data_IF_218645392754
#
_entry.id   IF_218645392754
#
_cell.length_a   1.000
_cell.length_b   1.000
_cell.length_c   1.000
_cell.angle_alpha   90.00
_cell.angle_beta   90.00
_cell.angle_gamma   90.00
#
_symmetry.space_group_name_H-M   'P 1'
#
loop_
_entity.id
_entity.type
_entity.pdbx_description
1 polymer ?
#
# COMPACT_ATOMS: atom_id res chain seq x y z
N UNK A 1 3.73 8.17 44.41
CA UNK A 1 4.12 8.98 43.01
C UNK A 1 4.07 8.12 41.59
N UNK A 2 3.62 8.42 40.58
CA UNK A 2 3.73 7.53 39.71
C UNK A 2 4.57 8.61 39.07
N UNK A 3 5.86 8.18 39.00
CA UNK A 3 7.06 8.38 38.23
C UNK A 3 6.48 8.96 36.55
N UNK A 4 7.11 10.39 36.10
CA UNK A 4 7.16 10.60 35.09
C UNK A 4 7.64 9.97 33.96
N UNK A 5 6.54 9.22 33.21
CA UNK A 5 7.48 8.50 31.66
C UNK A 5 7.85 9.45 31.06
N UNK A 6 8.93 10.08 30.61
CA UNK A 6 9.56 10.76 30.19
C UNK A 6 9.60 10.13 28.29
N UNK A 7 9.12 11.06 27.31
CA UNK A 7 9.18 10.96 25.91
C UNK A 7 10.49 10.13 25.30
N UNK A 8 11.73 10.17 26.01
CA UNK A 8 12.55 9.75 25.39
C UNK A 8 12.53 7.84 25.65
N UNK A 9 12.13 7.73 26.77
CA UNK A 9 12.18 5.91 27.13
C UNK A 9 10.97 5.37 26.29
N UNK A 10 9.55 6.21 26.34
CA UNK A 10 8.90 5.62 25.30
C UNK A 10 8.85 5.09 24.15
N UNK A 11 9.57 6.54 23.14
CA UNK A 11 10.24 6.13 22.24
C UNK A 11 11.71 5.40 21.95
N UNK A 12 12.30 5.22 22.98
CA UNK A 12 13.44 4.06 23.06
C UNK A 12 13.00 2.54 23.19
N UNK A 13 11.72 2.58 23.96
CA UNK A 13 10.82 1.15 23.57
C UNK A 13 10.16 1.09 22.46
N UNK A 14 9.83 1.78 22.10
CA UNK A 14 9.03 2.01 20.31
C UNK A 14 9.94 1.27 19.60
N UNK A 15 11.11 2.09 19.86
CA UNK A 15 12.36 1.69 18.28
C UNK A 15 12.46 0.15 18.48
N UNK A 16 12.65 -0.70 19.84
CA UNK A 16 13.09 -1.44 20.05
C UNK A 16 11.84 -3.00 19.50
N UNK A 17 11.04 -2.36 19.86
CA UNK A 17 9.62 -3.47 19.30
C UNK A 17 9.41 -3.13 17.49
N UNK A 18 9.86 -1.83 17.02
CA UNK A 18 10.25 -1.40 15.14
C UNK A 18 11.04 -2.37 14.97
N UNK A 19 12.16 -2.61 15.44
CA UNK A 19 13.19 -2.85 14.93
C UNK A 19 12.81 -4.52 15.01
N UNK A 20 12.80 -5.20 15.94
CA UNK A 20 11.97 -6.46 16.07
C UNK A 20 10.70 -6.64 14.80
N UNK A 21 9.85 -5.90 14.29
CA UNK A 21 8.68 -5.89 13.40
C UNK A 21 9.48 -6.30 12.22
N UNK A 22 10.39 -5.07 11.86
CA UNK A 22 10.84 -4.98 10.68
C UNK A 22 11.93 -5.97 10.08
N UNK A 23 12.33 -6.18 11.06
CA UNK A 23 13.22 -7.72 11.06
C UNK A 23 12.60 -8.93 10.91
N UNK A 24 10.95 -9.09 11.24
CA UNK A 24 9.99 -9.94 10.62
C UNK A 24 9.15 -10.26 9.32
N UNK A 25 9.37 -8.41 9.01
CA UNK A 25 9.08 -8.14 7.69
C UNK A 25 9.95 -8.50 6.59
N UNK A 26 11.17 -8.10 7.06
CA UNK A 26 12.23 -8.58 6.38
C UNK A 26 12.63 -9.84 5.94
N UNK A 27 12.62 -10.74 7.15
CA UNK A 27 12.41 -12.53 6.87
C UNK A 27 11.35 -12.66 5.84
N UNK A 28 10.22 -12.55 6.25
CA UNK A 28 8.80 -13.05 5.31
C UNK A 28 9.22 -12.31 3.76
N UNK A 29 9.75 -11.22 3.91
CA UNK A 29 9.83 -10.59 2.34
C UNK A 29 10.92 -11.47 1.53
N UNK A 30 11.89 -11.78 2.01
CA UNK A 30 12.71 -12.47 1.60
C UNK A 30 12.50 -14.21 1.15
N UNK A 31 11.35 -14.52 2.13
CA UNK A 31 11.02 -15.75 1.81
C UNK A 31 9.62 -16.21 1.42
N UNK A 32 9.37 -15.01 0.76
CA UNK A 32 7.72 -14.75 -0.11
C UNK A 32 8.00 -15.35 -1.47
N UNK A 33 7.34 -15.96 -2.02
CA UNK A 33 7.20 -16.13 -3.46
C UNK A 33 6.34 -14.43 -4.45
N UNK A 34 5.80 -14.28 -3.27
CA UNK A 34 5.06 -12.92 -4.18
C UNK A 34 5.87 -11.22 -2.62
N UNK A 35 6.99 -10.79 -3.10
CA UNK A 35 7.36 -9.85 -1.81
C UNK A 35 6.58 -8.68 -2.22
N UNK A 36 5.63 -8.06 -3.20
CA UNK A 36 4.98 -6.88 -2.94
C UNK A 36 3.57 -7.76 -2.79
N UNK A 37 3.07 -8.66 -3.02
CA UNK A 37 1.59 -8.91 -2.26
C UNK A 37 1.70 -9.02 -0.69
N UNK A 38 2.84 -9.30 -0.01
CA UNK A 38 2.93 -9.40 0.91
C UNK A 38 3.13 -8.36 1.48
N UNK A 39 4.19 -7.33 0.99
CA UNK A 39 4.08 -5.92 1.36
C UNK A 39 2.94 -4.92 1.27
N UNK A 40 1.56 -5.26 0.28
CA UNK A 40 0.17 -4.76 0.07
C UNK A 40 -0.19 -5.36 1.87
N UNK A 41 -0.38 -6.49 2.00
CA UNK A 41 -0.49 -7.36 3.15
C UNK A 41 -0.55 -6.39 4.54
N UNK A 42 0.96 -6.24 4.61
CA UNK A 42 1.25 -5.63 6.00
C UNK A 42 1.26 -4.10 6.11
N UNK A 43 1.02 -3.03 5.04
CA UNK A 43 -0.18 -2.32 4.82
C UNK A 43 -0.84 -2.26 4.67
N UNK A 44 -1.49 -2.51 4.85
CA UNK A 44 -3.09 -2.86 5.01
C UNK A 44 -3.61 -3.21 6.48
N UNK A 45 -2.62 -3.54 7.00
CA UNK A 45 -2.60 -4.13 7.99
C UNK A 45 -2.21 -3.25 9.20
N UNK A 46 -1.51 -2.24 8.57
CA UNK A 46 -1.10 -0.95 9.13
C UNK A 46 -2.27 0.27 9.43
N UNK A 47 -2.59 -0.08 7.83
CA UNK A 47 -3.93 1.38 7.75
C UNK A 47 -5.04 1.29 7.94
N UNK A 48 -5.43 -0.29 8.57
CA UNK A 48 -6.64 -0.66 9.41
C UNK A 48 -6.70 -0.66 10.84
N UNK A 49 -5.45 -0.62 11.50
CA UNK A 49 -4.89 -0.31 12.70
C UNK A 49 -5.18 1.05 12.98
N UNK A 50 -4.51 2.28 11.87
CA UNK A 50 -4.59 3.36 12.30
C UNK A 50 -5.12 4.68 11.56
N UNK A 51 -5.83 4.23 10.55
CA UNK A 51 -6.50 5.05 9.70
C UNK A 51 -8.07 4.22 9.25
N UNK A 52 -8.29 3.31 9.17
CA UNK A 52 -9.57 2.62 8.96
C UNK A 52 -10.95 3.26 9.47
N UNK A 53 -11.73 3.55 9.29
CA UNK A 53 -12.77 4.56 10.01
C UNK A 53 -13.41 2.82 10.89
N UNK A 54 -13.57 2.81 12.06
CA UNK A 54 -14.09 2.33 12.69
C UNK A 54 -15.80 2.25 12.22
N UNK A 55 -16.06 1.22 11.67
CA UNK A 55 -17.59 0.99 11.54
C UNK A 55 -18.10 -0.20 12.57
N UNK A 56 -18.93 0.54 13.38
CA UNK A 56 -19.42 0.29 14.68
C UNK A 56 -20.44 -1.62 14.28
N UNK A 57 -21.06 -1.67 13.17
CA UNK A 57 -21.47 -3.05 12.72
C UNK A 57 -20.80 -3.81 11.85
N UNK A 58 -19.96 -3.36 11.37
CA UNK A 58 -19.31 -4.42 10.61
C UNK A 58 -17.64 -4.39 11.26
N UNK A 59 -17.50 -3.45 11.28
CA UNK A 59 -15.76 -4.22 12.21
C UNK A 59 -15.66 -5.12 13.56
N UNK A 60 -16.75 -5.34 13.80
CA UNK A 60 -17.66 -6.47 14.73
C UNK A 60 -17.88 -7.63 13.97
N UNK A 61 -16.48 -8.49 13.50
CA UNK A 61 -16.69 -9.68 12.67
C UNK A 61 -16.78 -10.70 14.04
N UNK A 62 -18.35 -10.77 14.64
CA UNK A 62 -19.10 -11.57 14.86
C UNK A 62 -18.86 -12.70 16.34
N UNK A 63 -20.20 -12.60 17.18
CA UNK A 63 -19.91 -13.99 17.97
C UNK A 63 -19.96 -13.25 19.81
N UNK A 64 -20.70 -12.66 20.39
CA UNK A 64 -21.59 -13.50 21.71
C UNK A 64 -20.67 -14.84 21.81
N UNK A 65 -19.42 -14.82 22.51
CA UNK A 65 -19.71 -16.18 23.36
C UNK A 65 -20.46 -15.99 24.24
N UNK A 66 -21.48 -17.26 23.72
CA UNK A 66 -22.45 -17.84 24.62
C UNK A 66 -21.45 -18.23 25.91
N UNK A 67 -21.63 -17.53 27.21
CA UNK A 67 -20.77 -17.80 28.44
C UNK A 67 -20.11 -17.37 29.05
N UNK A 68 -19.81 -15.36 28.97
CA UNK A 68 -19.07 -14.86 29.38
C UNK A 68 -20.16 -12.98 30.03
N UNK A 69 -21.53 -13.61 30.86
CA UNK A 69 -21.73 -12.83 32.07
C UNK A 69 -20.65 -12.48 32.65
N UNK A 70 -20.50 -10.88 33.18
CA UNK A 70 -20.20 -9.52 34.04
C UNK A 70 -20.98 -9.72 34.31
N UNK A 71 -21.47 -9.80 36.04
CA UNK A 71 -21.96 -9.39 37.20
C UNK A 71 -21.74 -8.03 37.82
N UNK A 72 -21.79 -7.37 37.16
CA UNK A 72 -21.84 -5.33 37.75
C UNK A 72 -22.97 -5.43 38.84
N UNK A 73 -22.11 -4.92 40.12
CA UNK A 73 -22.48 -4.85 41.66
C UNK A 73 -23.29 -3.41 41.13
N UNK A 74 -23.84 -2.69 41.22
CA UNK A 74 -24.15 -1.00 41.65
C UNK A 74 -24.30 -0.85 42.95
N UNK A 75 -22.91 -0.56 42.98
CA UNK A 75 -23.10 0.16 44.96
C UNK A 75 -23.67 1.39 45.56
N UNK A 76 -24.51 1.95 44.61
CA UNK A 76 -25.47 2.85 44.78
C UNK A 76 -27.07 2.36 45.05
N UNK A 77 -27.14 1.36 44.10
CA UNK A 77 -28.95 1.21 43.92
C UNK A 77 -28.94 -0.14 44.72
N UNK A 78 -27.89 -1.13 45.03
CA UNK A 78 -27.46 -2.55 45.90
C UNK A 78 -28.11 -3.67 44.71
N UNK A 79 -28.18 -3.15 43.24
CA UNK A 79 -28.56 -4.31 42.09
C UNK A 79 -26.96 -4.88 41.40
N UNK A 80 -27.82 -6.53 41.43
CA UNK A 80 -26.66 -6.92 40.47
C UNK A 80 -27.45 -7.09 38.97
N UNK A 81 -26.47 -6.67 37.84
CA UNK A 81 -26.86 -6.74 36.81
C UNK A 81 -25.64 -7.61 35.98
N UNK A 82 -26.23 -8.56 35.33
CA UNK A 82 -25.47 -9.57 34.29
C UNK A 82 -25.14 -8.60 33.17
N UNK A 83 -24.41 -8.38 32.38
CA UNK A 83 -24.02 -7.74 31.39
C UNK A 83 -23.32 -8.98 30.20
N UNK A 84 -23.89 -9.12 29.42
CA UNK A 84 -22.75 -10.03 28.30
C UNK A 84 -21.87 -8.84 27.80
N UNK A 85 -20.35 -8.90 28.00
CA UNK A 85 -18.97 -8.34 27.60
C UNK A 85 -19.03 -8.81 26.09
N UNK A 86 -19.30 -7.44 25.37
CA UNK A 86 -18.95 -7.63 24.15
C UNK A 86 -17.03 -7.26 23.74
N UNK A 87 -16.59 -7.99 24.01
CA UNK A 87 -14.66 -7.42 23.91
C UNK A 87 -15.20 -7.54 21.93
N UNK A 88 -14.51 -6.16 21.70
CA UNK A 88 -14.85 -6.54 20.17
C UNK A 88 -13.14 -6.53 19.48
N UNK A 89 -13.04 -6.90 19.02
CA UNK A 89 -11.27 -7.44 18.11
C UNK A 89 -11.74 -7.14 16.98
N UNK A 90 -10.21 -6.62 16.63
CA UNK A 90 -10.11 -5.83 14.90
C UNK A 90 -8.78 -7.79 14.71
N UNK A 91 -9.52 -8.49 13.71
CA UNK A 91 -8.52 -9.42 13.24
C UNK A 91 -7.49 -8.47 12.08
N UNK A 92 -6.16 -8.87 12.11
CA UNK A 92 -5.46 -8.61 11.15
C UNK A 92 -4.76 -9.93 10.82
N UNK A 93 -5.34 -10.84 11.17
CA UNK A 93 -4.31 -12.31 10.45
C UNK A 93 -3.45 -12.27 11.24
N UNK A 94 -2.40 -11.87 12.15
CA UNK A 94 -1.72 -12.43 13.11
C UNK A 94 -1.99 -12.08 14.23
N UNK A 95 -2.70 -10.81 14.49
CA UNK A 95 -3.27 -10.28 15.89
C UNK A 95 -4.76 -9.96 15.70
N UNK A 96 -5.04 -9.66 17.13
CA UNK A 96 -6.77 -9.34 17.61
C UNK A 96 -6.40 -8.47 18.46
N UNK A 97 -6.97 -7.22 18.04
CA UNK A 97 -6.49 -5.78 18.79
C UNK A 97 -8.03 -5.68 19.44
N UNK A 98 -8.00 -5.67 20.59
CA UNK A 98 -9.54 -4.59 21.12
C UNK A 98 -9.47 -3.13 20.88
N UNK A 99 -10.86 -2.83 20.37
CA UNK A 99 -11.32 -1.64 19.42
C UNK A 99 -11.35 -0.71 20.46
N UNK A 100 -11.45 -0.98 21.75
CA UNK A 100 -10.78 0.72 22.73
C UNK A 100 -9.32 0.78 22.92
N UNK A 101 -8.39 -0.53 22.24
CA UNK A 101 -6.92 -0.16 22.21
C UNK A 101 -6.48 0.28 21.16
N UNK A 102 -7.50 0.02 19.89
CA UNK A 102 -7.15 0.47 18.40
C UNK A 102 -7.60 2.35 18.64
N UNK A 103 -8.68 2.28 19.35
CA UNK A 103 -9.25 3.94 19.53
C UNK A 103 -8.21 4.38 20.35
N UNK A 104 -7.42 4.22 21.27
CA UNK A 104 -6.37 4.64 22.11
C UNK A 104 -5.63 4.98 21.50
N UNK A 105 -4.89 3.64 20.64
CA UNK A 105 -3.82 3.90 20.03
C UNK A 105 -4.19 4.99 18.91
N UNK A 106 -4.87 5.15 17.84
CA UNK A 106 -4.76 6.15 16.99
C UNK A 106 -5.23 8.11 17.72
N UNK A 107 -5.86 8.31 19.10
CA UNK A 107 -6.04 9.16 19.43
C UNK A 107 -4.05 9.54 19.73
N UNK A 108 -3.44 8.49 20.53
CA UNK A 108 -2.14 9.07 20.81
C UNK A 108 -1.09 9.24 19.69
N UNK A 109 -1.87 8.16 18.56
CA UNK A 109 -0.73 8.59 17.64
C UNK A 109 -1.16 10.15 16.58
N UNK A 110 -2.58 10.39 16.98
CA UNK A 110 -2.48 11.66 16.34
C UNK A 110 -1.71 12.84 17.20
N UNK A 111 -2.38 12.45 18.29
CA UNK A 111 -1.40 13.41 19.79
C UNK A 111 0.15 13.48 18.81
N UNK A 112 0.76 12.32 19.11
CA UNK A 112 2.10 12.53 18.50
C UNK A 112 2.40 13.09 16.87
N UNK A 113 1.71 13.00 16.27
CA UNK A 113 2.02 13.76 14.92
C UNK A 113 1.69 15.13 14.96
N UNK A 114 1.28 15.60 16.44
CA UNK A 114 0.97 16.65 16.69
C UNK A 114 1.58 17.90 17.25
N UNK A 115 2.79 16.92 17.82
CA UNK A 115 3.89 17.10 18.90
C UNK A 115 3.69 17.45 19.96
N UNK A 116 2.36 16.88 20.65
CA UNK A 116 2.00 17.23 21.77
C UNK A 116 2.54 15.54 22.98
N UNK A 117 3.56 16.08 23.43
CA UNK A 117 3.98 15.27 24.44
C UNK A 117 3.21 14.88 25.74
N UNK A 118 2.64 15.09 25.76
CA UNK A 118 1.52 14.81 27.28
C UNK A 118 0.83 13.74 27.02
N UNK A 119 1.35 12.48 27.16
CA UNK A 119 0.94 11.46 27.60
C UNK A 119 0.67 11.15 28.45
N UNK A 120 -0.75 11.70 29.72
CA UNK A 120 -0.46 11.48 31.04
C UNK A 120 -1.09 9.88 31.03
N UNK A 121 -0.18 9.45 31.35
CA UNK A 121 0.19 7.72 31.90
C UNK A 121 -1.12 7.35 31.99
N UNK A 122 -1.69 6.47 31.23
CA UNK A 122 -3.08 6.64 31.25
C UNK A 122 -2.94 4.72 30.52
N UNK A 123 -2.09 5.00 29.60
CA UNK A 123 -1.08 3.38 29.40
C UNK A 123 0.23 3.41 28.64
N UNK A 124 0.99 3.18 29.03
CA UNK A 124 2.22 3.14 28.60
C UNK A 124 2.75 2.50 27.22
N UNK A 125 2.22 1.28 27.00
CA UNK A 125 2.22 0.01 26.22
C UNK A 125 0.96 0.83 24.77
N UNK A 126 0.10 1.26 24.85
CA UNK A 126 -0.33 1.58 24.15
C UNK A 126 0.20 3.22 23.35
N UNK A 127 0.73 3.89 24.29
CA UNK A 127 1.72 5.04 23.85
C UNK A 127 3.21 4.54 23.04
N UNK A 128 3.44 3.19 23.11
CA UNK A 128 4.64 2.56 23.00
C UNK A 128 4.51 2.26 21.76
N UNK A 129 3.30 1.62 21.12
CA UNK A 129 2.74 0.87 20.19
C UNK A 129 2.08 1.89 19.17
N UNK A 130 1.65 3.15 19.70
CA UNK A 130 1.34 4.16 18.71
C UNK A 130 2.51 4.59 18.08
N UNK A 131 3.42 5.12 18.41
CA UNK A 131 4.64 5.28 17.99
C UNK A 131 5.44 4.37 17.44
N UNK A 132 5.17 3.21 17.84
CA UNK A 132 6.28 2.01 16.52
C UNK A 132 4.92 1.85 15.45
N UNK A 133 4.13 1.79 15.58
CA UNK A 133 3.02 1.82 14.35
C UNK A 133 3.28 2.70 13.12
N UNK A 134 3.86 4.25 13.92
CA UNK A 134 3.98 5.42 13.43
C UNK A 134 5.15 4.86 12.57
N UNK A 135 6.32 4.49 13.56
CA UNK A 135 7.41 4.00 12.51
C UNK A 135 7.82 3.48 11.34
N UNK A 136 6.77 1.93 11.80
CA UNK A 136 6.43 0.94 10.72
C UNK A 136 5.72 1.53 9.23
N UNK A 137 4.89 2.40 9.67
CA UNK A 137 4.10 3.10 8.64
C UNK A 137 5.06 3.36 7.58
N UNK A 138 5.85 4.74 8.31
CA UNK A 138 6.72 6.00 7.70
C UNK A 138 7.92 4.43 6.77
N UNK A 139 8.33 3.60 6.96
CA UNK A 139 9.36 2.47 6.83
C UNK A 139 8.54 1.91 5.35
N UNK A 140 7.34 1.39 5.65
CA UNK A 140 6.58 0.73 4.89
C UNK A 140 6.36 1.96 3.60
N UNK A 141 6.18 3.05 3.58
CA UNK A 141 5.65 3.89 3.11
C UNK A 141 7.02 4.29 2.21
N UNK A 142 8.38 4.45 2.85
CA UNK A 142 9.83 4.46 2.08
C UNK A 142 10.02 3.33 1.29
N UNK A 143 9.62 1.86 2.27
CA UNK A 143 9.58 0.89 1.24
C UNK A 143 9.20 1.05 -0.41
N UNK A 144 7.73 1.88 -0.74
CA UNK A 144 7.41 1.92 -1.28
C UNK A 144 8.19 2.67 -2.33
N UNK A 145 8.67 3.63 -2.40
CA UNK A 145 9.26 4.34 -2.76
C UNK A 145 11.28 4.01 -3.44
N UNK A 146 10.69 2.82 -2.85
CA UNK A 146 11.64 1.78 -3.94
C UNK A 146 11.30 1.22 -5.07
N UNK A 147 10.29 0.84 -5.45
CA UNK A 147 9.21 0.52 -6.90
C UNK A 147 8.01 0.03 -6.52
N UNK A 148 7.67 0.21 -7.87
CA UNK A 148 5.91 0.27 -7.70
C UNK A 148 5.85 -1.16 -8.97
N UNK A 149 6.00 -2.03 -8.37
CA UNK A 149 6.08 -3.40 -9.28
C UNK A 149 4.68 -4.14 -9.29
N UNK A 150 3.59 -3.60 -8.20
CA UNK A 150 2.07 -4.73 -8.70
C UNK A 150 1.40 -3.59 -9.79
N UNK A 151 1.09 -2.70 -9.61
CA UNK A 151 0.32 -1.95 -10.69
C UNK A 151 1.15 -2.21 -12.02
N UNK A 152 2.09 -1.72 -12.38
CA UNK A 152 2.89 -1.75 -13.32
C UNK A 152 2.45 -3.48 -14.12
N UNK A 153 2.48 -4.37 -13.26
CA UNK A 153 2.48 -5.89 -13.83
C UNK A 153 1.34 -6.06 -13.94
N UNK A 154 0.17 -5.37 -14.09
CA UNK A 154 -1.00 -5.55 -14.02
C UNK A 154 -1.33 -5.15 -15.43
N UNK A 155 -1.02 -3.57 -15.65
CA UNK A 155 -0.76 -2.84 -16.82
C UNK A 155 0.02 -3.31 -18.17
N UNK A 156 0.95 -4.23 -17.50
CA UNK A 156 1.44 -5.67 -18.33
C UNK A 156 1.11 -6.64 -18.78
N UNK A 157 0.42 -6.86 -17.82
CA UNK A 157 -0.70 -8.60 -18.43
C UNK A 157 -1.78 -7.92 -19.54
N UNK A 158 -1.83 -6.68 -19.24
CA UNK A 158 -3.16 -6.28 -20.47
C UNK A 158 -2.86 -5.60 -21.82
N UNK A 159 -1.25 -5.15 -21.48
CA UNK A 159 -0.77 -4.59 -22.62
C UNK A 159 -0.31 -6.03 -23.46
N UNK A 160 0.16 -6.43 -22.68
CA UNK A 160 1.19 -8.07 -23.64
C UNK A 160 0.30 -9.29 -23.93
N UNK A 161 0.68 -9.57 -25.41
CA UNK A 161 -0.18 -10.17 -26.04
C UNK A 161 -1.17 -9.58 -27.03
N UNK A 162 -1.74 -8.03 -26.54
CA UNK A 162 -2.63 -7.31 -27.32
C UNK A 162 -1.91 -6.27 -28.00
N UNK A 163 -1.27 -5.40 -26.84
CA UNK A 163 -0.50 -4.38 -27.53
C UNK A 163 0.98 -4.50 -28.10
N UNK A 164 1.22 -4.86 -27.04
CA UNK A 164 3.21 -5.28 -27.21
C UNK A 164 3.68 -6.62 -26.44
N UNK A 165 4.69 -7.04 -27.42
CA UNK A 165 5.44 -8.23 -26.85
C UNK A 165 6.22 -8.30 -25.88
N UNK A 166 6.85 -8.73 -25.17
CA UNK A 166 8.06 -8.86 -23.74
C UNK A 166 7.54 -9.29 -22.76
N UNK A 167 8.83 -9.24 -22.32
CA UNK A 167 8.65 -9.80 -20.40
C UNK A 167 8.74 -9.06 -19.49
N UNK A 168 8.30 -9.00 -18.71
CA UNK A 168 7.56 -7.87 -17.21
C UNK A 168 8.91 -7.07 -16.99
N UNK A 169 9.60 -7.68 -16.98
CA UNK A 169 11.17 -6.59 -16.48
C UNK A 169 11.75 -5.87 -17.36
N UNK A 170 12.09 -6.08 -18.61
CA UNK A 170 11.78 -5.00 -19.69
C UNK A 170 10.81 -3.84 -20.01
N UNK A 171 9.75 -4.65 -19.91
CA UNK A 171 8.86 -3.52 -19.95
C UNK A 171 8.34 -2.50 -18.53
N UNK A 172 9.07 -2.94 -17.21
CA UNK A 172 8.93 -2.33 -16.08
C UNK A 172 10.38 -1.24 -16.21
N UNK A 173 10.97 -1.66 -16.48
CA UNK A 173 12.93 -0.92 -16.76
C UNK A 173 12.36 0.23 -17.88
N UNK A 174 11.69 -0.21 -19.12
CA UNK A 174 11.35 0.74 -20.26
C UNK A 174 10.86 2.45 -19.59
N UNK A 175 9.96 1.43 -18.88
CA UNK A 175 8.20 2.18 -18.50
C UNK A 175 9.20 3.43 -17.49
N UNK A 176 9.61 3.14 -16.67
CA UNK A 176 10.69 4.03 -15.25
C UNK A 176 11.60 4.57 -16.00
N UNK A 177 12.29 4.20 -16.85
CA UNK A 177 13.54 4.53 -17.08
C UNK A 177 13.89 5.24 -18.14
N UNK A 178 12.57 5.25 -19.38
CA UNK A 178 12.49 5.22 -21.12
C UNK A 178 13.90 5.04 -21.63
N UNK A 179 14.41 4.07 -21.26
CA UNK A 179 15.36 3.38 -22.19
C UNK A 179 15.19 1.65 -21.76
N UNK A 180 15.93 1.00 -22.92
CA UNK A 180 16.09 -0.17 -22.49
C UNK A 180 17.27 -0.74 -21.79
N UNK A 181 16.46 -1.76 -20.63
CA UNK A 181 17.77 -2.55 -19.43
C UNK A 181 18.77 -3.20 -20.70
N UNK A 182 20.24 -3.58 -19.89
CA UNK A 182 21.46 -3.51 -20.78
C UNK A 182 21.48 -4.25 -21.96
N UNK A 183 20.26 -5.00 -22.44
CA UNK A 183 19.62 -5.87 -23.37
C UNK A 183 19.67 -5.70 -24.71
N UNK A 184 19.66 -5.30 -25.08
CA UNK A 184 19.29 -4.72 -26.98
C UNK A 184 18.16 -5.20 -26.99
N UNK A 185 17.62 -5.67 -26.97
CA UNK A 185 15.89 -6.07 -27.41
C UNK A 185 15.01 -5.10 -26.92
N UNK A 186 14.34 -4.59 -28.36
CA UNK A 186 13.22 -3.78 -28.07
C UNK A 186 11.93 -4.62 -28.08
N UNK A 187 11.06 -3.82 -27.07
CA UNK A 187 9.70 -4.37 -26.76
C UNK A 187 8.71 -3.89 -28.83
N UNK A 188 8.58 -5.22 -28.80
CA UNK A 188 7.30 -5.42 -30.14
C UNK A 188 6.11 -4.92 -29.39
N UNK A 189 5.71 -3.77 -30.87
CA UNK A 189 4.04 -3.56 -30.72
C UNK A 189 3.54 -4.18 -31.81
N UNK A 190 2.41 -4.76 -30.99
CA UNK A 190 1.78 -5.56 -32.24
C UNK A 190 0.58 -5.14 -33.20
N UNK A 191 0.24 -3.86 -32.61
CA UNK A 191 -0.81 -3.03 -33.20
C UNK A 191 -0.59 -1.99 -34.34
N UNK A 192 -1.27 -1.13 -34.71
CA UNK A 192 -0.90 -0.13 -35.43
C UNK A 192 0.31 0.77 -34.98
N UNK A 193 0.83 1.17 -36.08
CA UNK A 193 1.54 2.72 -35.37
C UNK A 193 1.25 3.68 -35.18
N UNK A 194 -0.55 3.98 -35.85
CA UNK A 194 -0.93 5.30 -34.54
C UNK A 194 -1.22 5.24 -33.66
N UNK A 195 -1.48 3.66 -33.01
CA UNK A 195 -1.54 3.61 -31.35
C UNK A 195 -0.07 3.75 -31.00
N UNK A 196 0.41 3.40 -31.21
CA UNK A 196 2.20 3.36 -30.52
C UNK A 196 2.14 4.51 -30.35
N UNK A 197 2.36 5.93 -31.43
CA UNK A 197 2.57 6.89 -31.38
C UNK A 197 1.73 8.09 -30.23
N UNK A 198 0.38 7.76 -30.49
CA UNK A 198 -0.42 7.88 -29.26
C UNK A 198 -0.01 7.29 -27.82
N UNK A 199 0.29 6.30 -27.49
CA UNK A 199 1.51 5.44 -26.57
C UNK A 199 2.36 6.52 -26.10
N UNK A 200 3.26 6.53 -26.90
CA UNK A 200 4.31 7.15 -26.60
C UNK A 200 4.10 8.67 -26.60
N UNK A 201 3.23 9.16 -26.80
CA UNK A 201 2.62 11.26 -26.07
C UNK A 201 2.03 10.77 -24.81
N UNK A 202 1.04 10.04 -24.42
CA UNK A 202 0.50 10.70 -23.70
C UNK A 202 1.77 9.55 -22.37
N UNK A 203 3.05 8.81 -22.70
CA UNK A 203 3.78 8.30 -21.85
C UNK A 203 4.72 9.09 -21.74
N UNK A 204 4.75 10.03 -22.33
CA UNK A 204 6.10 11.34 -22.53
C UNK A 204 7.55 11.02 -22.68
N UNK A 205 7.08 9.68 -23.34
CA UNK A 205 8.85 9.31 -24.57
C UNK A 205 8.74 10.96 -25.23
N UNK A 206 10.11 11.14 -25.67
CA UNK A 206 10.53 11.20 -27.14
C UNK A 206 10.24 10.63 -28.05
N UNK A 207 10.17 10.60 -29.90
CA UNK A 207 10.30 9.23 -30.34
C UNK A 207 11.96 9.06 -30.67
N UNK A 208 12.46 9.98 -30.53
CA UNK A 208 13.99 8.73 -30.35
C UNK A 208 14.27 8.11 -28.80
N UNK A 209 13.50 8.39 -27.93
CA UNK A 209 13.10 7.49 -26.87
C UNK A 209 12.85 6.11 -27.14
N UNK A 210 11.13 6.48 -27.71
CA UNK A 210 10.39 5.25 -27.92
C UNK A 210 11.06 4.52 -29.29
N UNK A 211 11.46 5.01 -30.15
CA UNK A 211 12.36 4.02 -31.09
C UNK A 211 13.86 3.16 -30.59
N UNK A 212 13.91 3.80 -29.53
CA UNK A 212 15.26 3.41 -28.96
C UNK A 212 14.81 1.74 -28.59
N UNK A 213 13.27 1.88 -28.04
CA UNK A 213 12.63 0.98 -26.51
C UNK A 213 11.76 -0.11 -27.65
N UNK A 214 10.89 0.41 -28.49
CA UNK A 214 9.95 -0.14 -28.91
C UNK A 214 10.41 -0.54 -30.34
N UNK A 215 9.50 -1.52 -31.50
CA UNK A 215 9.22 -1.33 -32.97
C UNK A 215 8.33 -2.00 -33.03
N UNK A 216 7.90 -2.07 -34.48
CA UNK A 216 6.42 -2.29 -34.84
C UNK A 216 6.93 -3.72 -34.99
N UNK A 217 6.04 -4.62 -34.82
CA UNK A 217 6.39 -6.22 -35.48
C UNK A 217 6.63 -6.46 -36.74
N UNK A 218 6.17 -5.77 -38.00
CA UNK A 218 6.83 -5.41 -39.07
C UNK A 218 8.44 -5.27 -39.27
N UNK A 219 9.33 -5.14 -38.25
CA UNK A 219 10.70 -5.02 -38.14
C UNK A 219 11.21 -3.22 -38.22
N UNK A 220 10.21 -2.53 -38.43
CA UNK A 220 10.51 -1.14 -38.92
C UNK A 220 9.88 -0.01 -37.41
N UNK A 221 10.90 0.71 -37.60
CA UNK A 221 10.71 2.49 -36.79
C UNK A 221 9.20 2.93 -36.57
N UNK A 222 9.31 3.98 -35.91
CA UNK A 222 8.02 4.65 -35.99
C UNK A 222 8.79 6.37 -36.29
N UNK A 223 7.91 6.63 -36.85
CA UNK A 223 8.08 8.08 -37.73
C UNK A 223 6.54 8.86 -37.68
N UNK A 224 7.03 10.21 -37.07
CA UNK A 224 6.26 11.51 -36.17
C UNK A 224 5.20 12.09 -37.33
N UNK A 225 5.41 11.38 -38.60
CA UNK A 225 4.85 12.42 -39.68
C UNK A 225 3.21 11.98 -40.19
N UNK A 226 2.75 11.14 -39.44
CA UNK A 226 0.92 11.02 -39.70
C UNK A 226 -0.02 11.32 -38.41
N UNK A 227 -0.04 12.02 -37.71
CA UNK A 227 -1.43 12.84 -37.61
C UNK A 227 -1.62 13.59 -39.04
N UNK A 228 -2.83 12.78 -39.83
CA UNK A 228 -3.92 13.66 -40.29
C UNK A 228 -4.42 13.69 -39.23
N UNK A 229 -5.19 15.26 -39.22
CA UNK A 229 -6.02 15.51 -37.99
C UNK A 229 -7.43 15.14 -37.76
N UNK A 230 -7.90 14.06 -38.90
CA UNK A 230 -8.81 13.27 -39.31
C UNK A 230 -8.59 11.82 -38.60
N UNK A 231 -7.08 11.04 -38.37
CA UNK A 231 -7.05 10.10 -38.17
C UNK A 231 -8.32 9.48 -36.54
N UNK A 232 -8.98 8.75 -37.33
CA UNK A 232 -9.47 7.95 -35.97
C UNK A 232 -9.22 7.82 -34.61
N UNK A 233 -9.66 8.12 -33.84
CA UNK A 233 -9.16 7.52 -32.14
C UNK A 233 -9.50 6.15 -32.45
N UNK A 234 -8.37 5.52 -31.42
CA UNK A 234 -8.11 4.46 -30.93
C UNK A 234 -9.72 4.21 -30.26
N UNK A 235 -10.51 2.97 -30.48
CA UNK A 235 -11.92 2.36 -30.10
C UNK A 235 -11.48 1.63 -29.16
N UNK A 236 -10.98 0.60 -28.89
CA UNK A 236 -10.74 -0.30 -27.97
C UNK A 236 -9.77 0.42 -26.51
N UNK A 237 -9.54 -0.38 -25.65
CA UNK A 237 -9.09 0.39 -23.87
C UNK A 237 -8.30 0.90 -24.17
N UNK A 238 -7.02 1.24 -24.61
CA UNK A 238 -5.35 1.53 -24.99
C UNK A 238 -5.75 2.98 -24.18
N UNK A 239 -6.73 3.63 -24.72
CA UNK A 239 -6.26 5.30 -23.81
C UNK A 239 -6.56 5.03 -22.03
N UNK A 240 -7.68 4.00 -22.12
CA UNK A 240 -7.93 4.20 -20.69
C UNK A 240 -6.59 3.85 -19.99
N UNK A 241 -6.19 2.29 -20.52
CA UNK A 241 -4.89 1.84 -19.90
C UNK A 241 -3.64 2.94 -20.10
N UNK A 242 -3.79 3.60 -20.99
CA UNK A 242 -2.29 4.15 -21.06
C UNK A 242 -2.72 5.68 -19.81
N UNK A 243 -3.88 6.52 -19.89
CA UNK A 243 -4.24 7.02 -18.67
C UNK A 243 -3.81 6.34 -16.98
N UNK A 244 -4.12 5.22 -16.82
CA UNK A 244 -3.94 4.68 -15.92
C UNK A 244 -2.57 4.86 -15.76
N UNK A 245 -1.71 3.97 -16.50
CA UNK A 245 -0.71 3.91 -16.49
C UNK A 245 0.40 5.37 -15.76
N UNK A 246 -0.14 6.34 -16.63
CA UNK A 246 0.62 7.40 -16.89
C UNK A 246 0.57 8.04 -15.29
N UNK A 247 -0.85 7.64 -15.01
CA UNK A 247 -1.33 8.17 -13.38
C UNK A 247 -0.04 7.43 -12.28
N UNK A 248 -0.16 6.05 -12.58
CA UNK A 248 0.59 5.50 -12.08
C UNK A 248 2.20 5.92 -12.20
N UNK A 249 2.60 6.12 -13.21
CA UNK A 249 4.28 6.64 -13.65
C UNK A 249 4.70 7.86 -12.71
N UNK A 250 3.54 9.18 -12.42
CA UNK A 250 3.82 10.13 -11.58
C UNK A 250 3.32 10.02 -9.98
N UNK A 251 2.92 8.92 -9.65
CA UNK A 251 2.38 8.94 -8.02
C UNK A 251 3.42 8.64 -7.87
#
# INVERSE_FOLDING_TARGET
MRGIITREILEKEADKKFQADKKRIQKSLENSPDPNKYLEIEKRILFNILHKEIDILNDCEDVIIKGLTKTIYDRTSGLKYETHCIDRYYRTGHFDYDINYIRSIRNLYRLYLSGMTAVRAIDKEIAIDAIRFFLLEKWLNEAEQGYPTNLISDQFRELNGKYIQTNIDVFTSVMINKQLPKDANKIIWLTTKTEAVYFQIETGFTMKQFNACFIHQTGTGFNAHNRSPSSPIPKDPLPQITTKLIDTLKA
#
